data_IF_808550236553
#
_entry.id   IF_808550236553
#
_cell.length_a   1.000
_cell.length_b   1.000
_cell.length_c   1.000
_cell.angle_alpha   90.00
_cell.angle_beta   90.00
_cell.angle_gamma   90.00
#
_symmetry.space_group_name_H-M   'P 1'
#
loop_
_entity.id
_entity.type
_entity.pdbx_description
1 polymer ?
#
# COMPACT_ATOMS: atom_id res chain seq x y z
N UNK A 1 59.48 31.77 -8.36
CA UNK A 1 58.82 30.67 -7.43
C UNK A 1 57.86 31.35 -6.78
N UNK A 2 56.90 31.07 -6.90
CA UNK A 2 55.26 31.71 -5.69
C UNK A 2 54.76 30.53 -5.67
N UNK A 3 55.03 30.19 -4.33
CA UNK A 3 53.99 28.71 -3.96
C UNK A 3 52.27 29.44 -3.54
N UNK A 4 51.74 28.69 -4.10
CA UNK A 4 50.35 28.54 -3.63
C UNK A 4 49.58 27.58 -2.45
N UNK A 5 49.25 28.21 -1.59
CA UNK A 5 48.92 27.51 -0.43
C UNK A 5 47.22 27.36 -1.06
N UNK A 6 46.92 26.17 -0.57
CA UNK A 6 45.31 25.83 -0.86
C UNK A 6 45.24 25.85 0.61
N UNK A 7 43.91 26.21 0.87
CA UNK A 7 43.32 26.16 2.28
C UNK A 7 41.81 25.18 2.02
N UNK A 8 42.15 24.38 2.35
CA UNK A 8 41.06 23.22 2.32
C UNK A 8 40.06 23.99 3.63
N UNK A 9 38.75 24.31 3.36
CA UNK A 9 37.71 24.44 4.33
C UNK A 9 37.02 23.48 4.65
N UNK A 10 36.99 22.90 5.91
CA UNK A 10 36.81 21.86 6.60
C UNK A 10 35.02 22.52 6.96
N UNK A 11 33.69 22.07 6.09
CA UNK A 11 32.80 22.02 6.52
C UNK A 11 32.28 21.45 7.39
N UNK A 12 32.17 21.74 8.48
CA UNK A 12 31.83 21.03 9.85
C UNK A 12 30.32 20.94 9.90
N UNK A 13 29.74 19.88 9.33
CA UNK A 13 28.36 19.47 9.73
C UNK A 13 28.08 19.16 10.73
N UNK A 14 27.23 20.78 11.26
CA UNK A 14 26.74 21.00 12.50
C UNK A 14 25.48 20.27 13.05
N UNK A 15 25.43 18.95 13.21
CA UNK A 15 24.38 17.91 13.73
C UNK A 15 23.66 18.68 14.83
N UNK A 16 22.07 19.50 14.53
CA UNK A 16 22.21 20.10 15.71
C UNK A 16 21.15 18.92 16.40
N UNK A 17 21.30 18.21 18.05
CA UNK A 17 20.67 17.44 18.94
C UNK A 17 19.66 18.25 18.94
N UNK A 18 18.41 17.85 18.48
CA UNK A 18 17.36 18.42 19.18
C UNK A 18 16.76 17.85 19.97
N UNK A 19 17.48 17.96 21.38
CA UNK A 19 16.84 17.40 22.36
C UNK A 19 15.39 17.82 23.06
N UNK A 20 14.63 16.93 23.51
CA UNK A 20 13.59 16.75 23.96
C UNK A 20 12.36 17.80 24.09
N UNK A 21 11.59 18.14 22.60
CA UNK A 21 10.12 18.31 23.01
C UNK A 21 9.13 16.76 22.57
N UNK A 22 8.26 16.64 23.64
CA UNK A 22 7.64 15.65 23.69
C UNK A 22 7.08 15.34 22.12
N UNK A 23 7.08 13.91 21.10
CA UNK A 23 6.70 13.89 19.89
C UNK A 23 5.16 14.48 19.92
N UNK A 24 5.09 15.29 18.86
CA UNK A 24 3.77 16.11 18.61
C UNK A 24 2.81 14.89 18.25
N UNK A 25 1.40 14.61 18.41
CA UNK A 25 0.88 13.39 17.57
C UNK A 25 1.00 13.58 16.08
N UNK A 26 0.92 12.69 15.31
CA UNK A 26 0.93 12.87 14.06
C UNK A 26 -0.04 12.14 13.47
N UNK A 27 -0.44 12.74 12.23
CA UNK A 27 -1.55 12.21 11.98
C UNK A 27 -1.35 12.38 10.09
N UNK A 28 -1.15 11.91 9.10
CA UNK A 28 -0.01 11.91 8.24
C UNK A 28 -0.39 10.69 7.10
N UNK A 29 -0.68 11.00 5.88
CA UNK A 29 -0.75 10.36 5.05
C UNK A 29 0.66 10.18 4.82
N UNK A 30 1.50 8.91 4.93
CA UNK A 30 2.68 8.69 4.27
C UNK A 30 3.14 7.95 2.56
N UNK A 31 2.10 7.42 2.37
CA UNK A 31 2.19 6.56 0.90
C UNK A 31 0.84 7.58 0.18
N UNK A 32 0.80 8.45 -0.53
CA UNK A 32 0.01 9.13 -1.41
C UNK A 32 -0.24 7.96 -2.80
N UNK A 33 -1.50 7.85 -3.38
CA UNK A 33 -1.89 6.42 -3.99
C UNK A 33 -1.97 5.36 -4.07
N UNK A 34 -1.60 4.48 -4.44
CA UNK A 34 -2.31 3.41 -4.62
C UNK A 34 -1.38 2.40 -3.93
N UNK A 35 -1.47 2.58 -2.39
CA UNK A 35 -0.71 1.35 -1.32
C UNK A 35 -1.56 1.01 -0.18
N UNK A 36 -2.59 0.05 -0.69
CA UNK A 36 -3.67 -0.67 0.18
C UNK A 36 -3.71 -1.49 0.87
N UNK A 37 -3.94 -1.99 2.38
CA UNK A 37 -3.54 -2.88 3.05
C UNK A 37 -2.35 -3.12 3.76
N UNK A 38 -2.26 -2.02 4.31
CA UNK A 38 -0.78 -1.41 4.78
C UNK A 38 -0.29 -2.51 5.72
N UNK A 39 0.57 -3.77 5.96
CA UNK A 39 1.36 -4.51 6.93
C UNK A 39 2.69 -4.15 6.98
N UNK A 40 2.88 -3.33 8.28
CA UNK A 40 4.28 -2.86 9.42
C UNK A 40 4.78 -4.25 10.21
N UNK A 41 6.10 -3.78 10.15
CA UNK A 41 7.03 -4.62 10.95
C UNK A 41 7.70 -3.65 11.73
N UNK A 42 7.98 -3.70 12.67
CA UNK A 42 9.44 -3.23 13.95
C UNK A 42 10.37 -4.56 14.03
N UNK A 43 11.74 -3.57 13.25
CA UNK A 43 12.70 -5.10 13.80
C UNK A 43 13.79 -4.03 14.33
N UNK A 44 13.73 -3.52 15.69
CA UNK A 44 14.69 -2.88 16.29
C UNK A 44 14.17 -1.56 16.07
N UNK A 45 15.55 -0.69 15.32
CA UNK A 45 14.91 0.97 14.84
C UNK A 45 14.89 0.62 13.50
N UNK A 46 14.55 0.12 13.16
CA UNK A 46 14.02 -0.37 11.25
C UNK A 46 12.61 -0.63 11.54
N UNK A 47 11.91 0.15 10.33
CA UNK A 47 10.41 -0.29 10.28
C UNK A 47 10.57 -1.01 8.77
N UNK A 48 9.33 -1.90 8.12
CA UNK A 48 9.20 -2.63 6.91
C UNK A 48 8.07 -2.83 6.63
N UNK A 49 7.51 -2.34 5.63
CA UNK A 49 6.05 -2.13 5.47
C UNK A 49 5.58 -2.63 3.74
N UNK A 50 4.70 -3.73 3.44
CA UNK A 50 4.26 -4.05 2.12
C UNK A 50 2.92 -3.97 2.17
N UNK A 51 2.31 -4.09 0.93
CA UNK A 51 0.78 -3.93 0.46
C UNK A 51 0.10 -4.93 -0.29
N UNK A 52 -1.14 -5.14 -0.55
CA UNK A 52 -1.69 -5.60 -2.15
C UNK A 52 -1.20 -5.47 -2.80
N UNK A 53 -0.69 -6.35 -3.36
CA UNK A 53 -0.12 -6.57 -5.28
C UNK A 53 -1.13 -6.25 -6.13
N UNK A 54 -2.15 -6.81 -6.02
CA UNK A 54 -2.81 -7.69 -7.04
C UNK A 54 -2.26 -8.32 -8.20
N UNK A 55 -2.28 -7.97 -9.45
CA UNK A 55 -2.24 -8.64 -10.77
C UNK A 55 -0.43 -8.23 -11.22
N UNK A 56 -0.10 -7.02 -10.36
CA UNK A 56 1.24 -6.16 -10.85
C UNK A 56 2.50 -6.69 -10.25
N UNK A 57 3.15 -7.42 -10.84
CA UNK A 57 4.65 -8.17 -10.73
C UNK A 57 5.84 -7.45 -11.10
N UNK A 58 7.19 -7.86 -10.76
CA UNK A 58 7.01 -8.66 -9.59
C UNK A 58 6.43 -7.92 -8.41
N UNK A 59 5.49 -8.78 -7.33
CA UNK A 59 4.56 -8.58 -6.53
C UNK A 59 5.41 -8.25 -5.03
N UNK A 60 4.77 -7.66 -4.22
CA UNK A 60 5.00 -7.30 -2.91
C UNK A 60 6.16 -6.41 -2.94
N UNK A 61 6.10 -5.29 -3.01
CA UNK A 61 6.72 -4.26 -2.74
C UNK A 61 7.28 -3.75 -1.23
N UNK A 62 8.38 -3.90 -0.99
CA UNK A 62 8.97 -4.04 0.47
C UNK A 62 9.34 -2.67 0.37
N UNK A 63 9.09 -1.78 1.50
CA UNK A 63 9.55 -0.56 2.25
C UNK A 63 10.18 -0.39 3.35
N UNK A 64 11.46 0.33 3.70
CA UNK A 64 11.92 0.26 4.71
C UNK A 64 11.88 1.84 5.16
N UNK A 65 12.26 2.13 6.37
CA UNK A 65 11.86 3.48 7.07
C UNK A 65 12.91 3.28 8.51
N UNK A 66 13.30 4.29 8.90
CA UNK A 66 14.01 4.43 10.30
C UNK A 66 13.18 5.36 10.99
N UNK A 67 12.02 6.01 10.67
CA UNK A 67 11.36 7.27 11.26
C UNK A 67 9.75 7.30 10.92
N UNK A 68 9.15 6.09 10.37
CA UNK A 68 8.23 5.63 10.45
C UNK A 68 7.50 6.93 8.88
N UNK A 69 8.15 8.02 8.60
CA UNK A 69 7.11 9.15 7.64
C UNK A 69 8.06 8.95 6.48
N UNK A 70 9.55 9.04 6.18
CA UNK A 70 10.00 8.33 5.07
C UNK A 70 10.41 7.24 4.93
N UNK A 71 10.08 6.56 3.48
CA UNK A 71 10.33 5.23 3.15
C UNK A 71 11.08 4.78 1.64
N UNK A 72 11.54 4.21 1.61
CA UNK A 72 12.44 3.70 0.47
C UNK A 72 12.21 2.64 -0.31
N UNK A 73 11.40 2.09 -1.61
CA UNK A 73 11.70 0.72 -1.86
C UNK A 73 12.83 -0.22 -1.96
N UNK A 74 13.18 -1.11 -1.06
CA UNK A 74 14.16 -2.22 -0.61
C UNK A 74 14.04 -3.60 -1.78
N UNK A 75 12.89 -4.09 -1.63
CA UNK A 75 13.00 -5.41 -2.60
C UNK A 75 11.27 -6.21 -3.22
N UNK A 76 11.37 -6.94 -3.89
CA UNK A 76 9.75 -7.55 -4.07
C UNK A 76 10.18 -8.84 -3.31
N UNK A 77 9.09 -9.53 -3.17
CA UNK A 77 9.26 -10.62 -2.47
C UNK A 77 9.15 -11.57 -3.43
N UNK A 78 7.84 -11.19 -4.23
CA UNK A 78 7.27 -12.18 -5.23
C UNK A 78 7.62 -12.25 -6.71
N UNK A 79 7.84 -12.65 -7.15
CA UNK A 79 8.24 -12.75 -8.57
C UNK A 79 6.77 -13.09 -9.65
N UNK A 80 6.43 -13.53 -10.67
CA UNK A 80 5.54 -14.18 -11.72
C UNK A 80 4.90 -14.87 -11.33
N UNK A 81 3.78 -14.54 -11.00
CA UNK A 81 2.52 -15.41 -10.91
C UNK A 81 1.51 -15.51 -11.54
N UNK A 82 0.81 -16.33 -11.47
CA UNK A 82 -0.59 -16.23 -12.38
C UNK A 82 -1.80 -15.60 -11.41
N UNK A 83 -1.95 -15.65 -10.35
CA UNK A 83 -2.52 -14.96 -9.15
C UNK A 83 -2.25 -13.73 -8.61
N UNK A 84 -3.92 -13.20 -8.60
CA UNK A 84 -3.57 -11.49 -7.94
C UNK A 84 -3.53 -11.77 -6.43
N UNK A 85 -2.22 -10.74 -6.02
CA UNK A 85 -2.43 -11.01 -3.86
C UNK A 85 -2.76 -9.90 -3.33
N UNK A 86 -4.05 -10.22 -2.37
CA UNK A 86 -4.44 -9.42 -1.86
C UNK A 86 -3.67 -9.44 -0.69
N UNK A 87 -3.87 -8.66 0.60
CA UNK A 87 -3.50 -8.05 1.80
C UNK A 87 -2.63 -8.96 2.49
N UNK A 88 -1.51 -8.78 2.52
CA UNK A 88 -0.60 -9.49 3.13
C UNK A 88 0.04 -9.43 4.50
N UNK A 89 0.50 -10.48 5.23
CA UNK A 89 1.13 -10.35 6.50
C UNK A 89 2.28 -9.92 6.69
N UNK A 90 3.24 -9.34 7.19
CA UNK A 90 4.40 -9.29 7.39
C UNK A 90 4.68 -9.40 8.97
N UNK A 91 6.01 -10.80 9.20
CA UNK A 91 5.99 -10.73 10.71
C UNK A 91 7.54 -11.65 10.56
N UNK A 92 8.04 -11.75 11.88
CA UNK A 92 9.44 -12.14 11.74
C UNK A 92 9.23 -12.76 13.25
N UNK A 93 9.91 -14.42 12.84
CA UNK A 93 10.23 -15.16 14.19
C UNK A 93 11.12 -15.82 14.14
N UNK A 94 11.92 -16.27 14.87
CA UNK A 94 13.39 -16.44 15.36
C UNK A 94 14.18 -16.07 14.23
N UNK A 95 14.11 -14.35 14.18
CA UNK A 95 15.42 -13.99 13.14
C UNK A 95 14.66 -14.58 11.28
N UNK A 96 14.14 -15.24 11.68
CA UNK A 96 13.63 -15.06 9.68
C UNK A 96 12.26 -14.35 9.31
N UNK A 97 11.78 -13.96 8.34
CA UNK A 97 11.37 -12.70 8.00
C UNK A 97 9.74 -13.51 7.38
N UNK A 98 8.76 -13.38 7.01
CA UNK A 98 8.06 -14.63 6.69
C UNK A 98 6.42 -13.16 6.24
N UNK A 99 6.37 -13.50 4.71
CA UNK A 99 5.12 -12.57 4.36
C UNK A 99 3.90 -13.72 4.01
N UNK A 100 2.77 -13.94 4.29
CA UNK A 100 1.78 -14.39 4.83
C UNK A 100 1.20 -13.35 3.54
N UNK A 101 0.34 -14.43 2.49
CA UNK A 101 -0.75 -13.41 1.80
C UNK A 101 -1.52 -14.54 1.17
N UNK A 102 -2.93 -14.03 0.67
CA UNK A 102 -4.05 -14.68 -0.07
C UNK A 102 -4.00 -14.35 -1.71
N UNK A 103 -4.00 -15.47 -2.13
CA UNK A 103 -5.41 -14.93 -3.72
C UNK A 103 -6.49 -14.07 -3.52
N UNK A 104 -6.84 -13.87 -5.04
CA UNK A 104 -8.31 -13.27 -4.96
C UNK A 104 -8.93 -14.75 -5.14
N UNK A 105 -8.57 -15.45 -4.86
CA UNK A 105 -9.58 -16.84 -4.88
C UNK A 105 -9.72 -17.73 -3.45
N UNK A 106 -8.90 -17.07 -2.71
CA UNK A 106 -8.47 -17.45 -1.15
C UNK A 106 -7.53 -18.24 -0.68
N UNK A 107 -7.00 -18.81 -1.61
CA UNK A 107 -5.64 -19.80 -1.23
C UNK A 107 -4.97 -18.78 -0.71
N UNK A 108 -4.30 -19.24 0.45
CA UNK A 108 -2.96 -18.75 1.04
C UNK A 108 -1.60 -19.35 1.12
N UNK A 109 -0.63 -18.28 0.86
CA UNK A 109 0.99 -18.88 0.21
C UNK A 109 1.85 -17.87 1.40
N UNK A 110 2.66 -18.44 1.51
CA UNK A 110 3.72 -17.89 2.67
C UNK A 110 5.49 -17.66 1.77
N UNK A 111 6.11 -17.07 1.68
CA UNK A 111 7.58 -16.40 1.40
C UNK A 111 8.01 -16.44 2.35
N UNK A 112 9.38 -16.49 2.69
CA UNK A 112 10.29 -16.29 4.11
C UNK A 112 11.90 -15.30 3.16
N UNK A 113 12.76 -14.89 4.15
CA UNK A 113 13.68 -14.43 3.92
C UNK A 113 14.51 -14.56 5.36
N UNK A 114 15.77 -14.28 5.22
CA UNK A 114 16.85 -14.16 6.24
C UNK A 114 16.89 -12.57 6.44
N UNK A 115 16.48 -11.58 5.42
CA UNK A 115 16.84 -10.66 5.22
C UNK A 115 15.59 -10.08 4.38
N UNK A 116 15.75 -8.66 4.91
CA UNK A 116 14.31 -8.19 3.54
C UNK A 116 14.71 -7.55 2.55
N UNK A 117 15.64 -7.32 2.09
CA UNK A 117 16.03 -7.30 0.48
C UNK A 117 16.01 -8.67 -0.12
N UNK A 118 16.11 -9.54 0.74
CA UNK A 118 15.98 -10.83 0.07
C UNK A 118 17.53 -11.64 0.09
N UNK A 119 17.49 -13.15 -0.35
CA UNK A 119 16.20 -13.75 -1.16
C UNK A 119 15.38 -13.93 -0.69
N UNK A 120 14.26 -13.69 -1.51
CA UNK A 120 13.21 -14.25 -0.71
C UNK A 120 12.89 -15.89 -0.97
N UNK A 121 12.06 -16.86 -0.73
CA UNK A 121 12.22 -18.01 -1.17
C UNK A 121 11.16 -18.09 -1.98
N UNK A 122 10.92 -19.24 -3.17
CA UNK A 122 9.75 -19.60 -3.79
C UNK A 122 8.05 -19.30 -2.66
N UNK A 123 7.13 -18.98 -3.26
CA UNK A 123 5.82 -19.64 -2.57
C UNK A 123 5.46 -20.60 -2.26
N UNK A 124 4.91 -21.09 -0.78
CA UNK A 124 4.79 -22.09 -0.11
C UNK A 124 3.02 -21.94 -0.11
N UNK A 125 2.80 -23.06 -0.33
CA UNK A 125 1.23 -23.06 -0.35
C UNK A 125 0.66 -23.69 1.17
N UNK A 126 -0.44 -23.00 1.57
CA UNK A 126 -0.74 -23.19 3.04
C UNK A 126 -2.67 -24.09 2.73
N UNK A 127 -2.78 -24.74 3.58
CA UNK A 127 -4.03 -25.56 3.18
C UNK A 127 -4.80 -24.86 3.91
N UNK A 128 -5.20 -23.84 3.58
CA UNK A 128 -6.30 -22.50 4.53
C UNK A 128 -6.67 -21.72 3.90
N UNK A 129 -8.35 -21.86 3.70
CA UNK A 129 -9.12 -20.49 2.70
C UNK A 129 -8.94 -19.98 3.35
N UNK A 130 -9.48 -18.73 2.91
CA UNK A 130 -10.06 -17.07 3.06
C UNK A 130 -8.79 -16.31 2.81
N UNK A 131 -9.36 -14.59 2.64
CA UNK A 131 -8.19 -13.44 2.67
C UNK A 131 -7.87 -12.91 4.02
N UNK A 132 -7.11 -12.00 3.76
CA UNK A 132 -6.73 -11.43 4.53
C UNK A 132 -5.70 -11.87 5.92
N UNK A 133 -4.50 -13.25 5.46
CA UNK A 133 -4.03 -13.76 6.31
C UNK A 133 -3.32 -12.68 7.81
N UNK A 134 -3.56 -13.39 8.99
CA UNK A 134 -2.84 -12.74 10.31
C UNK A 134 -1.82 -13.48 10.69
N UNK A 135 -0.46 -13.19 11.55
CA UNK A 135 -0.17 -14.11 11.97
C UNK A 135 -0.42 -13.62 13.45
N UNK A 136 0.05 -15.18 14.42
CA UNK A 136 -0.01 -14.88 15.55
C UNK A 136 0.54 -15.65 16.23
N UNK A 137 0.93 -15.39 17.29
CA UNK A 137 2.01 -16.58 18.48
C UNK A 137 1.81 -16.42 19.70
N UNK A 138 1.55 -17.49 20.61
CA UNK A 138 1.82 -17.31 22.01
C UNK A 138 2.62 -17.31 22.83
N UNK A 139 2.58 -17.26 23.99
CA UNK A 139 3.63 -17.65 25.01
C UNK A 139 4.21 -18.43 24.89
N UNK A 140 3.87 -19.93 24.62
CA UNK A 140 4.87 -21.19 24.45
C UNK A 140 5.39 -21.31 23.11
N UNK A 141 5.74 -20.19 22.01
CA UNK A 141 6.16 -20.47 20.79
C UNK A 141 5.07 -21.03 19.99
N UNK A 142 3.86 -21.70 20.17
CA UNK A 142 2.75 -22.11 19.15
C UNK A 142 1.99 -20.94 18.08
N UNK A 143 2.69 -21.26 16.52
CA UNK A 143 2.18 -19.85 16.25
C UNK A 143 0.57 -20.32 15.31
N UNK A 144 0.27 -19.14 14.55
CA UNK A 144 -1.17 -19.25 14.14
C UNK A 144 -1.29 -18.37 13.30
N UNK A 145 -2.52 -18.85 12.34
CA UNK A 145 -2.85 -17.67 11.08
C UNK A 145 -4.40 -17.66 11.34
N UNK A 146 -4.20 -16.30 11.15
CA UNK A 146 -6.14 -15.57 10.87
C UNK A 146 -6.31 -15.36 9.51
N UNK A 147 -7.69 -15.85 9.67
CA UNK A 147 -8.30 -15.09 8.00
C UNK A 147 -9.21 -14.58 8.78
N UNK A 148 -10.05 -13.94 7.31
CA UNK A 148 -11.22 -13.09 7.82
C UNK A 148 -12.34 -13.86 8.49
N UNK A 149 -13.71 -13.18 8.87
CA UNK A 149 -14.50 -13.68 9.18
C UNK A 149 -14.26 -14.38 10.77
N UNK A 150 -13.15 -13.84 10.92
CA UNK A 150 -12.96 -14.58 12.40
C UNK A 150 -12.26 -15.92 12.75
N UNK A 151 -11.54 -16.41 11.51
CA UNK A 151 -11.15 -17.27 11.66
C UNK A 151 -9.70 -18.05 12.20
N UNK A 152 -9.53 -18.88 12.74
CA UNK A 152 -7.97 -19.49 12.82
C UNK A 152 -7.50 -20.78 12.53
N UNK A 153 -6.09 -20.84 11.98
CA UNK A 153 -5.98 -22.14 12.14
C UNK A 153 -4.67 -22.19 12.88
N UNK A 154 -3.65 -23.61 13.57
CA UNK A 154 -2.53 -23.55 13.90
C UNK A 154 -1.81 -23.69 12.72
N UNK A 155 -0.38 -23.72 12.74
CA UNK A 155 0.51 -23.35 11.93
C UNK A 155 1.83 -24.35 12.44
N UNK A 156 2.41 -25.02 11.70
CA UNK A 156 3.39 -25.82 11.94
C UNK A 156 4.73 -24.68 12.58
N UNK A 157 5.24 -25.26 13.69
CA UNK A 157 6.78 -24.29 14.20
C UNK A 157 7.58 -23.51 13.29
N UNK A 158 8.11 -23.89 11.87
CA UNK A 158 8.41 -23.18 10.77
C UNK A 158 7.75 -22.21 9.80
N UNK A 159 6.17 -22.30 10.22
CA UNK A 159 5.19 -21.54 9.29
C UNK A 159 5.17 -21.35 8.16
N UNK A 160 5.18 -22.79 7.74
CA UNK A 160 5.21 -23.01 6.47
C UNK A 160 3.84 -24.29 5.92
N UNK A 161 2.95 -24.54 7.34
CA UNK A 161 2.07 -25.44 6.69
C UNK A 161 1.10 -25.48 8.06
N UNK A 162 -0.13 -25.89 7.78
CA UNK A 162 -1.33 -25.50 8.92
C UNK A 162 -1.07 -27.35 9.32
N UNK A 163 -1.38 -26.94 10.77
CA UNK A 163 -1.09 -28.64 11.25
C UNK A 163 -2.41 -28.91 12.09
N UNK A 164 -3.68 -28.31 11.56
CA UNK A 164 -4.75 -28.03 12.39
C UNK A 164 -6.49 -27.79 11.31
N UNK A 165 -6.91 -28.01 12.68
CA UNK A 165 -8.30 -27.48 11.91
C UNK A 165 -8.66 -25.80 11.46
N UNK A 166 -9.22 -25.11 10.47
CA UNK A 166 -9.42 -23.66 10.56
C UNK A 166 -10.71 -23.39 11.68
N UNK A 167 -11.07 -22.73 12.23
CA UNK A 167 -12.14 -22.56 13.31
C UNK A 167 -12.28 -21.58 13.65
N UNK A 168 -13.78 -20.48 13.78
CA UNK A 168 -14.36 -19.63 13.72
C UNK A 168 -13.75 -19.34 15.39
N UNK A 169 -12.97 -18.16 15.72
CA UNK A 169 -12.92 -17.90 17.26
C UNK A 169 -13.22 -16.57 17.64
N UNK A 170 -14.03 -15.63 16.64
CA UNK A 170 -13.87 -14.50 16.61
C UNK A 170 -15.36 -13.76 15.96
N UNK A 171 -16.29 -12.90 16.60
CA UNK A 171 -17.82 -12.65 15.34
C UNK A 171 -17.51 -10.98 15.58
N UNK A 172 -17.87 -10.09 14.47
CA UNK A 172 -17.50 -9.38 14.27
C UNK A 172 -18.30 -8.25 15.36
N UNK A 173 -17.71 -7.19 15.62
CA UNK A 173 -18.17 -6.10 16.50
C UNK A 173 -19.60 -5.34 15.95
N UNK A 174 -20.51 -5.29 16.40
CA UNK A 174 -21.75 -4.81 16.12
C UNK A 174 -21.96 -3.21 15.81
N UNK A 175 -21.64 -2.85 15.08
CA UNK A 175 -21.77 -1.24 15.16
C UNK A 175 -23.30 -1.17 14.91
N UNK A 176 -23.49 0.45 15.11
CA UNK A 176 -25.14 0.88 15.01
C UNK A 176 -25.83 0.67 13.70
N UNK A 177 -26.83 0.36 13.42
CA UNK A 177 -27.91 -0.43 12.15
C UNK A 177 -27.55 1.20 11.21
N UNK A 178 -28.12 2.20 12.00
CA UNK A 178 -27.76 3.28 11.13
C UNK A 178 -26.49 3.75 10.12
N UNK A 179 -25.78 2.86 10.46
CA UNK A 179 -24.36 3.20 9.40
C UNK A 179 -24.74 2.52 8.49
N UNK A 180 -23.82 3.56 7.19
CA UNK A 180 -23.86 2.63 6.06
C UNK A 180 -22.52 2.69 5.82
N UNK A 181 -22.97 1.00 5.12
CA UNK A 181 -21.71 0.53 5.09
C UNK A 181 -21.85 -0.22 3.86
N UNK A 182 -20.67 -0.57 3.07
CA UNK A 182 -20.80 -2.37 2.14
C UNK A 182 -21.71 -3.62 2.53
N UNK A 183 -21.27 -3.77 3.77
CA UNK A 183 -21.55 -5.20 4.67
C UNK A 183 -20.65 -5.46 5.72
N UNK A 184 -20.78 -6.46 6.22
CA UNK A 184 -20.50 -6.90 7.36
C UNK A 184 -18.97 -6.79 6.99
N UNK A 185 -18.20 -7.78 6.25
CA UNK A 185 -17.06 -8.06 5.85
C UNK A 185 -16.12 -7.81 6.95
N UNK A 186 -15.89 -8.54 8.00
CA UNK A 186 -14.65 -8.51 8.90
C UNK A 186 -13.58 -9.66 8.24
N UNK A 187 -12.12 -8.58 7.96
CA UNK A 187 -11.61 -8.91 7.35
C UNK A 187 -10.06 -8.32 8.44
N UNK A 188 -8.77 -8.37 7.49
CA UNK A 188 -7.63 -7.92 8.00
C UNK A 188 -7.56 -8.23 9.72
N UNK A 189 -7.52 -9.15 10.30
CA UNK A 189 -7.12 -9.66 11.19
C UNK A 189 -5.54 -9.22 11.58
N UNK A 190 -5.24 -8.79 12.46
CA UNK A 190 -3.55 -8.10 12.95
C UNK A 190 -3.82 -8.21 14.08
N UNK A 191 -2.83 -9.62 14.81
CA UNK A 191 -2.80 -9.81 16.22
C UNK A 191 -1.13 -8.98 16.26
N UNK A 192 -1.56 -8.82 17.99
CA UNK A 192 -0.19 -7.89 18.61
C UNK A 192 -0.52 -8.54 19.81
N UNK A 193 0.84 -8.53 20.73
CA UNK A 193 1.03 -9.01 22.58
C UNK A 193 1.11 -7.24 23.17
N UNK A 194 0.52 -6.87 24.05
CA UNK A 194 1.13 -6.30 25.14
C UNK A 194 0.27 -6.51 26.42
N UNK A 195 1.41 -6.34 27.40
CA UNK A 195 0.89 -6.64 29.11
C UNK A 195 0.72 -7.82 28.62
N UNK A 196 -0.65 -8.46 29.49
CA UNK A 196 -1.03 -9.45 29.48
C UNK A 196 -2.44 -10.16 28.69
N UNK A 197 -2.58 -8.92 27.31
CA UNK A 197 -3.55 -9.32 26.37
C UNK A 197 -2.98 -9.21 24.94
N UNK A 198 -3.50 -9.78 24.34
CA UNK A 198 -3.85 -10.25 22.99
C UNK A 198 -4.67 -8.80 22.72
N UNK A 199 -4.07 -8.21 21.37
CA UNK A 199 -5.17 -7.29 20.70
C UNK A 199 -5.03 -7.59 18.74
N UNK A 200 -6.57 -8.18 18.54
CA UNK A 200 -6.63 -8.44 17.72
C UNK A 200 -7.57 -6.86 16.69
N UNK A 201 -6.52 -6.28 15.77
CA UNK A 201 -6.89 -5.14 15.17
C UNK A 201 -7.63 -5.81 13.77
N UNK A 202 -8.89 -5.67 13.50
CA UNK A 202 -9.85 -5.95 12.44
C UNK A 202 -9.91 -4.75 11.33
N UNK A 203 -10.53 -4.94 10.46
CA UNK A 203 -11.46 -4.07 9.36
C UNK A 203 -13.05 -4.75 9.26
N UNK A 204 -13.86 -4.15 9.05
CA UNK A 204 -15.38 -3.87 9.05
C UNK A 204 -15.73 -3.01 7.77
N UNK A 205 -16.88 -3.34 7.54
CA UNK A 205 -18.25 -2.46 6.72
C UNK A 205 -17.65 -2.41 5.27
N UNK A 206 -16.25 -2.81 4.69
CA UNK A 206 -15.60 -2.90 3.62
C UNK A 206 -15.30 -2.05 2.63
N UNK A 207 -14.46 -2.24 1.84
CA UNK A 207 -13.56 -0.47 1.11
C UNK A 207 -14.19 -0.17 0.04
N UNK A 208 -15.64 -0.70 -0.33
CA UNK A 208 -15.72 -0.41 -1.94
C UNK A 208 -17.08 0.43 -1.52
N UNK A 209 -17.94 0.40 -0.57
CA UNK A 209 -18.87 0.89 0.01
C UNK A 209 -18.50 2.53 -0.22
N UNK A 210 -20.35 3.13 0.66
CA UNK A 210 -19.87 4.68 0.55
C UNK A 210 -18.51 4.94 1.51
N UNK A 211 -18.92 6.40 1.50
CA UNK A 211 -17.81 6.57 1.96
C UNK A 211 -17.25 6.74 3.37
N UNK A 212 -18.36 6.19 4.72
CA UNK A 212 -18.09 6.05 5.72
C UNK A 212 -18.64 4.53 5.99
N UNK A 213 -18.14 3.84 4.80
CA UNK A 213 -18.51 2.13 4.87
C UNK A 213 -16.98 1.86 5.96
N UNK A 214 -15.80 1.71 5.93
CA UNK A 214 -14.64 0.79 6.16
C UNK A 214 -14.07 1.67 7.59
N UNK A 215 -14.01 0.59 8.16
CA UNK A 215 -13.02 0.91 9.87
C UNK A 215 -12.46 -0.16 10.31
N UNK A 216 -11.43 0.32 11.58
CA UNK A 216 -10.73 -0.56 12.30
C UNK A 216 -11.55 -0.43 13.38
N UNK A 217 -11.76 -2.06 13.81
CA UNK A 217 -12.45 -2.34 15.27
C UNK A 217 -11.40 -3.02 16.26
N UNK A 218 -10.92 -3.08 17.17
CA UNK A 218 -10.25 -3.82 18.07
C UNK A 218 -10.99 -4.70 19.26
N UNK A 219 -10.38 -5.78 19.62
CA UNK A 219 -10.82 -6.73 20.69
C UNK A 219 -9.83 -7.24 21.33
N UNK A 220 -10.20 -7.61 22.50
CA UNK A 220 -8.57 -8.12 23.53
C UNK A 220 -8.89 -9.37 23.87
N UNK A 221 -7.94 -10.85 24.17
CA UNK A 221 -7.90 -11.62 24.91
C UNK A 221 -6.81 -11.60 25.65
N UNK A 222 -6.83 -12.45 26.82
CA UNK A 222 -5.82 -12.97 27.86
C UNK A 222 -4.91 -14.81 26.53
N UNK A 223 -5.57 -14.97 25.86
CA UNK A 223 -5.80 -15.90 25.24
C UNK A 223 -5.19 -15.49 23.46
N UNK A 224 -4.03 -16.10 23.00
CA UNK A 224 -4.47 -15.65 20.75
C UNK A 224 -5.37 -16.20 20.95
N UNK A 225 -5.82 -17.12 21.13
CA UNK A 225 -6.88 -17.86 20.11
C UNK A 225 -9.11 -17.87 20.80
N UNK A 226 -8.40 -16.61 21.77
CA UNK A 226 -9.53 -16.05 22.11
C UNK A 226 -10.17 -16.83 23.59
N UNK A 227 -11.36 -16.59 24.19
CA UNK A 227 -12.38 -15.41 23.78
C UNK A 227 -12.45 -14.28 24.33
N UNK A 228 -12.59 -13.38 22.77
CA UNK A 228 -11.94 -11.94 22.41
C UNK A 228 -13.43 -11.25 23.26
N UNK A 229 -12.92 -9.87 23.78
CA UNK A 229 -13.61 -9.24 24.25
C UNK A 229 -13.78 -7.89 23.59
N UNK A 230 -14.84 -7.27 22.70
CA UNK A 230 -14.51 -5.68 21.92
C UNK A 230 -14.13 -4.37 22.65
N UNK A 231 -13.87 -3.88 22.54
CA UNK A 231 -13.15 -2.51 22.47
C UNK A 231 -14.42 -2.08 22.88
N UNK A 232 -15.12 -1.35 24.27
CA UNK A 232 -15.58 -0.32 24.15
C UNK A 232 -15.49 1.16 23.90
N UNK A 233 -14.27 1.37 23.18
CA UNK A 233 -14.27 2.58 22.12
C UNK A 233 -14.12 2.18 20.82
N UNK A 234 -14.91 0.89 19.91
CA UNK A 234 -15.20 1.06 18.65
C UNK A 234 -15.92 1.90 18.26
N UNK A 235 -15.52 1.93 16.90
CA UNK A 235 -14.13 1.66 16.01
C UNK A 235 -13.27 2.90 16.50
N UNK A 236 -11.63 2.06 16.70
CA UNK A 236 -10.58 2.65 16.83
C UNK A 236 -10.31 4.03 15.74
N UNK A 237 -10.68 3.33 14.30
CA UNK A 237 -10.91 4.31 13.36
C UNK A 237 -11.92 4.38 12.07
N UNK A 238 -12.84 5.16 11.51
CA UNK A 238 -13.71 5.40 10.52
C UNK A 238 -13.68 6.68 10.41
N UNK A 239 -14.67 6.60 9.06
CA UNK A 239 -15.10 8.03 8.74
C UNK A 239 -16.46 8.14 8.63
N UNK A 240 -16.59 9.49 9.29
CA UNK A 240 -17.62 9.56 10.11
C UNK A 240 -18.78 10.54 9.64
N UNK A 241 -18.56 10.89 8.20
CA UNK A 241 -19.10 12.15 6.97
C UNK A 241 -18.08 11.70 6.02
N UNK A 242 -19.34 12.07 5.22
CA UNK A 242 -18.75 12.14 3.10
C UNK A 242 -17.76 13.11 3.35
N UNK A 243 -17.58 14.72 3.87
CA UNK A 243 -17.19 15.84 3.94
C UNK A 243 -15.68 15.96 4.65
N UNK A 244 -15.78 14.72 4.75
CA UNK A 244 -14.24 14.05 5.28
C UNK A 244 -12.81 14.13 4.37
N UNK A 245 -11.77 14.48 4.98
CA UNK A 245 -10.67 14.35 3.69
C UNK A 245 -9.99 13.14 3.04
N UNK A 246 -10.50 11.88 4.36
CA UNK A 246 -10.41 10.50 3.84
C UNK A 246 -11.01 10.02 4.53
N UNK A 247 -11.91 9.04 3.00
CA UNK A 247 -13.04 7.63 3.07
C UNK A 247 -12.69 6.67 3.33
N UNK A 248 -13.44 5.95 3.90
CA UNK A 248 -13.34 4.23 3.94
C UNK A 248 -12.58 3.78 4.64
N UNK A 249 -11.58 4.60 5.88
CA UNK A 249 -10.61 4.48 6.10
C UNK A 249 -10.44 3.42 7.23
N UNK A 250 -10.27 1.62 7.35
CA UNK A 250 -10.13 0.62 7.32
C UNK A 250 -8.33 -0.24 6.99
N UNK A 251 -8.66 -1.57 7.59
CA UNK A 251 -7.25 -2.50 7.11
C UNK A 251 -6.34 -1.88 7.68
N UNK A 252 -6.02 -1.53 9.47
CA UNK A 252 -5.10 -0.69 10.09
C UNK A 252 -4.09 -2.55 10.83
N UNK A 253 -3.04 -1.77 11.11
CA UNK A 253 -2.11 -2.59 11.98
C UNK A 253 -1.40 -1.76 12.72
N UNK A 254 -1.41 -1.58 14.34
CA UNK A 254 -0.94 -0.96 15.42
C UNK A 254 0.65 -1.28 15.35
N UNK A 255 1.63 -0.22 15.64
CA UNK A 255 2.60 -0.43 15.56
C UNK A 255 3.85 0.43 16.82
N UNK A 256 4.60 0.39 17.17
CA UNK A 256 5.06 1.33 18.39
C UNK A 256 6.78 1.61 17.87
N UNK A 257 6.93 2.84 18.50
CA UNK A 257 8.16 3.19 18.40
C UNK A 257 9.38 2.58 19.28
N UNK A 258 10.55 2.75 19.53
CA UNK A 258 11.64 2.39 20.57
C UNK A 258 11.68 3.28 21.84
N UNK A 259 10.84 4.39 21.46
CA UNK A 259 10.64 5.43 22.98
C UNK A 259 8.94 4.73 23.48
N UNK A 260 8.37 4.08 22.71
CA UNK A 260 7.16 3.70 23.53
C UNK A 260 6.16 4.54 23.12
N UNK A 261 6.45 5.21 22.02
CA UNK A 261 4.77 6.12 21.39
C UNK A 261 4.01 5.05 20.09
N UNK A 262 3.00 4.78 20.52
CA UNK A 262 1.88 4.19 19.29
C UNK A 262 1.29 4.37 18.27
N UNK A 263 1.27 4.11 16.83
CA UNK A 263 0.50 4.67 16.23
C UNK A 263 -0.22 3.26 15.25
N UNK A 264 -1.10 3.45 14.67
CA UNK A 264 -2.08 3.26 13.44
C UNK A 264 -1.66 3.14 12.52
N UNK A 265 -1.11 2.55 11.12
CA UNK A 265 -1.36 2.78 10.02
C UNK A 265 -2.59 1.97 9.34
N UNK A 266 -3.22 2.31 8.46
CA UNK A 266 -4.48 2.27 7.61
C UNK A 266 -4.65 2.85 6.50
N UNK A 267 -5.15 2.15 5.80
CA UNK A 267 -5.61 2.78 4.39
C UNK A 267 -7.18 3.38 4.34
N UNK A 268 -6.83 4.27 3.42
CA UNK A 268 -8.09 5.44 2.88
C UNK A 268 -8.10 5.75 1.32
N UNK A 269 -9.19 6.22 0.32
CA UNK A 269 -9.41 7.16 -0.09
C UNK A 269 -9.30 8.77 0.13
N UNK A 270 -8.62 9.39 -0.84
CA UNK A 270 -8.62 10.82 -0.67
C UNK A 270 -10.40 11.04 -1.27
N UNK A 271 -10.82 11.85 -0.35
CA UNK A 271 -12.19 12.46 -0.57
C UNK A 271 -12.09 13.13 -2.52
N UNK A 272 -12.63 12.62 -3.19
CA UNK A 272 -13.14 12.57 -4.83
C UNK A 272 -12.02 12.09 -6.04
N UNK A 273 -10.64 11.58 -5.07
CA UNK A 273 -10.13 10.96 -6.26
C UNK A 273 -9.62 9.27 -5.87
N UNK A 274 -10.77 8.57 -5.98
CA UNK A 274 -11.10 7.04 -6.13
C UNK A 274 -9.91 6.59 -6.73
N UNK A 275 -9.75 7.36 -8.30
CA UNK A 275 -8.76 6.72 -9.48
C UNK A 275 -7.04 6.93 -8.47
N UNK A 276 -7.06 7.58 -7.60
CA UNK A 276 -5.64 7.63 -6.62
C UNK A 276 -5.35 6.07 -5.94
N UNK A 277 -6.56 5.33 -6.24
CA UNK A 277 -6.47 3.98 -4.91
C UNK A 277 -6.24 4.51 -3.84
N UNK A 278 -6.09 3.50 -2.85
CA UNK A 278 -5.90 3.74 -1.42
C UNK A 278 -4.68 4.07 -1.22
N UNK A 279 -4.29 5.06 -0.28
CA UNK A 279 -3.33 5.63 0.38
C UNK A 279 -2.93 5.23 1.70
N UNK A 280 -1.58 4.99 1.76
CA UNK A 280 -1.83 4.92 3.46
C UNK A 280 -1.40 6.20 4.42
N UNK A 281 -2.08 5.66 5.64
CA UNK A 281 -1.80 6.98 5.97
C UNK A 281 -1.54 6.47 8.04
N UNK A 282 -0.95 7.78 8.77
CA UNK A 282 -0.28 6.75 10.01
C UNK A 282 -0.87 7.44 10.92
N UNK A 283 -1.57 7.26 11.81
CA UNK A 283 -2.04 8.03 13.44
C UNK A 283 -1.79 8.01 14.32
N UNK A 284 -1.42 9.02 15.20
CA UNK A 284 -0.24 8.25 16.35
C UNK A 284 -2.23 7.95 17.52
N UNK A 285 -1.78 7.01 18.45
CA UNK A 285 -2.32 6.14 19.19
C UNK A 285 -1.98 6.53 20.46
N UNK A 286 -3.16 6.67 21.80
CA UNK A 286 -2.43 6.16 22.92
C UNK A 286 -3.47 5.48 24.05
N UNK A 287 -3.07 4.35 24.87
CA UNK A 287 -3.52 3.68 25.60
C UNK A 287 -4.66 4.08 26.50
N UNK A 288 -5.43 3.59 26.58
CA UNK A 288 -6.40 4.24 28.03
C UNK A 288 -5.84 3.77 29.54
N UNK A 289 -6.65 4.07 30.33
CA UNK A 289 -5.59 3.87 31.69
C UNK A 289 -6.77 2.09 31.87
N UNK A 290 -7.64 1.30 31.16
CA UNK A 290 -8.04 0.44 30.93
C UNK A 290 -7.26 -0.64 29.98
N UNK A 291 -6.51 0.31 29.33
CA UNK A 291 -5.71 -0.60 28.50
C UNK A 291 -6.29 -1.15 27.00
N UNK A 292 -6.79 -0.08 26.54
CA UNK A 292 -7.48 0.04 25.02
C UNK A 292 -6.66 1.35 24.10
N UNK A 293 -6.69 0.62 22.87
CA UNK A 293 -5.97 2.07 21.87
C UNK A 293 -7.34 2.69 21.74
N UNK A 294 -6.84 4.05 21.46
CA UNK A 294 -7.97 5.39 21.25
C UNK A 294 -6.98 5.93 20.18
N UNK A 295 -7.59 6.40 19.29
CA UNK A 295 -6.51 7.86 18.87
C UNK A 295 -6.40 8.88 19.47
N UNK A 296 -5.24 9.13 19.39
CA UNK A 296 -4.66 10.24 20.11
C UNK A 296 -5.05 12.13 19.92
N UNK A 297 -5.58 12.02 19.05
CA UNK A 297 -6.43 13.11 18.44
C UNK A 297 -7.56 12.87 18.53
N UNK A 298 -8.64 14.14 18.34
CA UNK A 298 -10.25 13.79 18.70
C UNK A 298 -10.74 13.99 17.12
N UNK A 299 -11.62 13.17 16.39
CA UNK A 299 -12.13 12.97 15.30
C UNK A 299 -12.39 14.67 14.95
N UNK A 300 -12.20 14.98 14.06
CA UNK A 300 -12.71 16.08 13.38
C UNK A 300 -11.36 16.89 13.70
N UNK A 301 -10.27 16.62 14.43
CA UNK A 301 -8.97 17.59 14.41
C UNK A 301 -8.51 17.72 12.86
N UNK A 302 -8.10 19.10 12.37
CA UNK A 302 -8.41 19.01 11.14
C UNK A 302 -6.42 18.17 10.78
N UNK A 303 -7.03 17.90 9.83
CA UNK A 303 -4.88 17.35 9.38
C UNK A 303 -4.51 19.05 9.37
N UNK A 304 -3.39 18.88 10.16
CA UNK A 304 -2.20 19.42 10.09
C UNK A 304 -1.86 19.38 8.61
N UNK A 305 -2.33 20.46 7.48
CA UNK A 305 -1.15 21.34 6.44
C UNK A 305 -0.10 20.72 6.45
N UNK A 306 0.59 19.57 7.44
CA UNK A 306 1.89 19.38 7.00
C UNK A 306 1.48 18.04 5.81
N UNK A 307 1.74 19.31 4.90
CA UNK A 307 1.46 19.32 4.05
C UNK A 307 1.21 18.35 3.35
N UNK A 308 1.11 17.60 2.20
CA UNK A 308 1.73 16.67 1.24
C UNK A 308 3.48 16.83 1.47
N UNK A 309 3.80 15.85 2.07
CA UNK A 309 5.07 15.86 2.75
C UNK A 309 5.75 15.56 1.28
N UNK A 310 7.10 16.41 1.59
CA UNK A 310 8.08 15.99 0.69
C UNK A 310 8.19 14.68 -0.66
N UNK A 311 7.24 14.25 -1.21
CA UNK A 311 7.21 12.91 -1.64
C UNK A 311 7.95 12.04 -2.79
N UNK A 312 8.95 13.06 -2.81
CA UNK A 312 9.95 13.04 -4.22
C UNK A 312 10.52 11.43 -4.14
N UNK A 313 10.49 11.03 -3.07
CA UNK A 313 10.93 9.73 -2.40
C UNK A 313 10.01 8.70 -3.40
N UNK A 314 8.85 8.88 -3.29
CA UNK A 314 7.55 8.38 -3.95
C UNK A 314 7.42 8.36 -5.58
N UNK A 315 8.56 9.11 -6.13
CA UNK A 315 8.66 10.00 -7.39
C UNK A 315 9.57 9.47 -8.16
N UNK A 316 10.57 8.50 -7.65
CA UNK A 316 11.64 7.97 -8.15
C UNK A 316 11.43 6.71 -9.33
N UNK A 317 10.47 7.35 -10.46
CA UNK A 317 10.17 6.32 -11.71
C UNK A 317 11.68 5.67 -12.65
N UNK A 318 12.99 6.77 -11.67
CA UNK A 318 14.04 5.90 -12.55
C UNK A 318 14.39 4.35 -11.78
N UNK A 319 13.60 4.02 -10.72
CA UNK A 319 14.37 3.21 -9.67
C UNK A 319 13.59 1.86 -9.99
N UNK A 320 13.66 1.00 -10.73
CA UNK A 320 13.02 0.00 -11.04
C UNK A 320 11.96 -0.82 -10.24
N UNK A 321 12.43 -0.83 -8.94
CA UNK A 321 11.52 -1.30 -8.00
C UNK A 321 10.07 -0.19 -8.43
N UNK A 322 9.92 0.74 -8.88
CA UNK A 322 8.83 1.60 -8.86
C UNK A 322 8.12 1.12 -9.60
N UNK A 323 8.23 0.26 -10.28
CA UNK A 323 7.58 -0.60 -11.81
C UNK A 323 7.23 -2.12 -11.96
N UNK A 324 5.44 -2.25 -12.17
CA UNK A 324 5.90 -4.01 -11.97
C UNK A 324 4.66 -3.32 -13.36
N UNK A 325 4.36 -4.97 -14.11
CA UNK A 325 3.98 -5.31 -15.22
C UNK A 325 2.60 -5.73 -14.57
N UNK A 326 1.91 -5.39 -15.70
CA UNK A 326 0.39 -5.91 -15.34
C UNK A 326 0.60 -7.62 -16.03
N UNK A 327 0.25 -8.27 -15.36
CA UNK A 327 0.49 -9.76 -15.46
C UNK A 327 -0.02 -10.37 -16.55
N UNK A 328 -1.51 -10.01 -16.45
CA UNK A 328 -2.58 -10.70 -17.99
C UNK A 328 -2.11 -10.56 -19.05
N UNK A 329 -1.27 -8.96 -19.22
CA UNK A 329 -1.14 -8.90 -20.31
C UNK A 329 -2.10 -7.49 -21.04
N UNK A 330 -1.49 -6.82 -22.06
CA UNK A 330 -2.45 -5.66 -22.72
C UNK A 330 -2.07 -5.96 -23.97
N UNK A 331 -2.92 -5.69 -24.57
CA UNK A 331 -2.75 -5.47 -26.40
C UNK A 331 -1.42 -6.83 -27.16
N UNK A 332 -1.07 -7.71 -26.47
CA UNK A 332 -0.06 -8.56 -26.93
C UNK A 332 1.41 -8.08 -26.65
N UNK A 333 1.37 -7.10 -26.08
CA UNK A 333 3.07 -6.72 -25.58
C UNK A 333 2.51 -6.52 -23.91
N UNK A 334 3.62 -6.08 -23.98
CA UNK A 334 4.12 -5.94 -22.20
C UNK A 334 3.42 -4.47 -21.27
N UNK A 335 2.63 -4.47 -20.63
CA UNK A 335 2.63 -2.99 -20.13
C UNK A 335 2.77 -2.98 -18.92
N UNK A 336 3.96 -1.81 -18.29
CA UNK A 336 4.70 -1.77 -17.36
C UNK A 336 3.69 -0.23 -16.36
N UNK A 337 3.82 -0.44 -15.65
CA UNK A 337 2.51 0.29 -14.30
C UNK A 337 3.69 0.90 -13.19
N UNK A 338 3.28 2.16 -13.02
CA UNK A 338 3.68 3.03 -11.85
C UNK A 338 2.93 3.55 -10.96
N UNK A 339 2.92 3.66 -10.07
CA UNK A 339 1.57 4.14 -9.02
C UNK A 339 1.59 5.84 -9.17
N UNK A 340 0.46 6.79 -9.45
CA UNK A 340 0.58 7.90 -9.55
C UNK A 340 0.00 8.30 -7.98
N UNK A 341 0.82 9.94 -7.64
CA UNK A 341 0.57 9.87 -6.27
C UNK A 341 -0.17 11.69 -6.21
N UNK A 342 -0.24 12.17 -7.13
CA UNK A 342 -0.39 13.59 -7.16
C UNK A 342 -1.64 13.58 -7.68
N UNK A 343 -2.41 14.52 -7.63
CA UNK A 343 -3.77 14.92 -7.65
C UNK A 343 -3.88 15.26 -9.38
N UNK A 344 -2.94 16.02 -9.53
CA UNK A 344 -2.65 17.05 -11.16
C UNK A 344 -1.01 16.02 -11.19
N UNK A 345 -0.81 15.95 -12.59
CA UNK A 345 0.43 15.66 -12.73
C UNK A 345 0.34 15.41 -14.80
N UNK A 346 1.74 15.73 -14.99
CA UNK A 346 1.91 15.59 -16.54
C UNK A 346 3.11 14.46 -16.53
N UNK A 347 2.80 13.17 -17.31
CA UNK A 347 3.21 12.31 -17.58
C UNK A 347 4.54 12.48 -19.27
N UNK A 348 5.25 12.42 -19.79
CA UNK A 348 5.36 12.26 -20.80
C UNK A 348 7.00 11.24 -21.11
N UNK A 349 6.33 10.27 -21.71
CA UNK A 349 7.35 9.38 -22.15
C UNK A 349 7.90 9.86 -24.18
N UNK A 350 8.84 9.02 -24.09
CA UNK A 350 9.40 9.08 -25.62
C UNK A 350 10.09 7.64 -26.28
N UNK A 351 9.65 7.40 -26.80
CA UNK A 351 10.16 5.57 -27.34
C UNK A 351 10.43 6.05 -29.09
N UNK A 352 11.23 4.25 -29.35
CA UNK A 352 12.12 4.13 -30.40
C UNK A 352 11.34 3.14 -30.98
N UNK A 353 10.60 3.43 -31.84
CA UNK A 353 9.79 2.02 -32.54
C UNK A 353 10.47 1.71 -33.74
N UNK A 354 11.10 -0.10 -33.90
CA UNK A 354 11.11 -0.61 -34.90
C UNK A 354 10.52 -0.98 -36.08
N UNK A 355 10.51 -1.58 -36.70
CA UNK A 355 10.11 -2.00 -38.12
C UNK A 355 8.91 -3.02 -37.67
N UNK A 356 8.56 -3.83 -36.45
CA UNK A 356 8.00 -4.73 -35.96
C UNK A 356 7.61 -4.40 -34.91
N UNK A 357 7.84 -2.64 -34.08
CA UNK A 357 7.54 -2.86 -32.68
C UNK A 357 6.34 -1.47 -32.88
N UNK A 358 5.51 -1.61 -31.61
CA UNK A 358 4.51 -0.78 -30.57
C UNK A 358 5.08 -0.32 -29.45
N UNK A 359 4.57 0.91 -29.49
CA UNK A 359 5.07 1.43 -28.10
C UNK A 359 3.62 2.32 -27.53
N UNK A 360 3.56 3.10 -26.69
CA UNK A 360 2.26 3.60 -25.78
C UNK A 360 2.46 4.19 -24.31
N UNK A 361 2.56 5.00 -24.15
CA UNK A 361 1.73 5.70 -22.81
C UNK A 361 0.28 5.55 -22.86
N UNK A 362 -0.20 5.63 -21.45
CA UNK A 362 -1.27 5.45 -20.81
C UNK A 362 -1.66 5.97 -19.67
N UNK A 363 -2.98 6.23 -19.00
CA UNK A 363 -3.78 5.81 -17.89
C UNK A 363 -4.00 5.05 -18.30
N UNK A 364 -4.24 3.83 -17.21
CA UNK A 364 -4.67 2.77 -16.96
C UNK A 364 -4.89 2.03 -15.92
N UNK A 365 -6.00 1.88 -15.72
CA UNK A 365 -7.19 1.14 -14.77
C UNK A 365 -7.13 -0.46 -14.74
N UNK A 366 -7.78 -0.93 -15.89
CA UNK A 366 -7.64 -2.24 -16.55
C UNK A 366 -8.18 -2.30 -18.09
N UNK A 367 -8.38 -3.38 -19.23
CA UNK A 367 -8.40 -3.59 -20.03
C UNK A 367 -9.60 -2.95 -20.35
N UNK A 368 -10.88 -2.84 -19.86
CA UNK A 368 -11.94 -1.85 -20.45
C UNK A 368 -12.09 -0.54 -19.46
N UNK A 369 -11.37 0.29 -19.28
CA UNK A 369 -10.56 1.82 -18.64
C UNK A 369 -9.63 1.93 -18.86
N UNK A 370 -8.62 2.47 -19.95
CA UNK A 370 -7.91 2.87 -19.80
C UNK A 370 -8.16 4.36 -21.09
N UNK A 371 -6.98 5.00 -21.13
CA UNK A 371 -6.77 5.95 -22.15
C UNK A 371 -4.95 6.59 -22.30
N UNK A 372 -4.72 6.60 -23.59
CA UNK A 372 -3.66 6.81 -24.18
C UNK A 372 -3.07 7.08 -25.15
N UNK A 373 -2.41 6.91 -26.01
CA UNK A 373 -1.62 6.92 -27.69
C UNK A 373 -0.51 5.71 -27.43
N UNK A 374 -0.73 4.92 -28.78
CA UNK A 374 -0.23 3.90 -29.13
C UNK A 374 0.24 3.84 -31.08
N UNK A 375 0.99 3.78 -31.04
CA UNK A 375 2.59 4.57 -32.12
C UNK A 375 2.67 2.77 -32.67
N UNK A 376 2.92 2.63 -34.44
CA UNK A 376 3.53 1.34 -34.66
C UNK A 376 4.50 1.67 -35.70
N UNK A 377 4.55 3.17 -36.40
CA UNK A 377 5.11 3.60 -36.99
C UNK A 377 6.32 4.96 -36.92
N UNK A 378 7.38 5.14 -37.45
CA UNK A 378 7.77 5.97 -37.21
C UNK A 378 9.31 5.80 -36.12
N UNK A 379 10.70 5.98 -36.47
CA UNK A 379 11.24 5.97 -35.41
C UNK A 379 11.27 6.33 -33.78
N UNK A 380 10.56 8.05 -34.02
CA UNK A 380 10.34 8.34 -32.51
C UNK A 380 9.42 8.72 -32.62
N UNK A 381 8.61 7.89 -31.60
CA UNK A 381 7.40 8.48 -30.71
C UNK A 381 7.13 9.18 -29.11
N UNK A 382 6.63 10.28 -29.69
CA UNK A 382 6.11 11.33 -27.90
C UNK A 382 5.33 11.36 -27.42
N UNK A 383 4.82 10.66 -26.55
CA UNK A 383 2.77 11.00 -26.15
C UNK A 383 3.56 11.49 -24.63
N UNK A 384 2.51 12.76 -24.49
CA UNK A 384 2.55 13.65 -23.24
C UNK A 384 1.06 13.37 -22.84
N UNK A 385 0.84 13.26 -21.49
CA UNK A 385 -1.10 13.06 -20.62
C UNK A 385 -0.96 13.77 -19.63
N UNK A 386 -1.83 14.62 -19.36
CA UNK A 386 -2.22 15.33 -18.53
C UNK A 386 -3.19 15.48 -18.17
N UNK A 387 -2.92 14.35 -16.36
CA UNK A 387 -4.04 14.28 -15.58
C UNK A 387 -4.27 15.25 -14.66
N UNK A 388 -5.36 15.92 -15.18
CA UNK A 388 -6.19 17.04 -14.39
C UNK A 388 -6.99 16.66 -12.95
N UNK A 389 -6.65 16.05 -12.24
CA UNK A 389 -6.98 15.79 -11.02
C UNK A 389 -8.44 14.45 -11.71
N UNK A 390 -9.86 14.55 -12.26
CA UNK A 390 -10.96 13.64 -13.07
C UNK A 390 -10.85 13.86 -14.18
N UNK A 391 -10.49 14.38 -15.51
CA UNK A 391 -10.09 14.92 -16.55
C UNK A 391 -8.44 14.61 -16.70
N UNK A 392 -8.41 13.76 -18.30
CA UNK A 392 -7.10 13.87 -18.76
C UNK A 392 -6.94 14.19 -20.30
N UNK A 393 -6.15 14.92 -20.51
CA UNK A 393 -5.97 15.17 -22.08
C UNK A 393 -4.52 14.26 -22.83
N UNK A 394 -4.57 13.75 -23.96
CA UNK A 394 -3.24 13.26 -24.33
C UNK A 394 -3.22 13.95 -25.83
N UNK A 395 -1.59 13.99 -26.02
CA UNK A 395 -0.99 14.65 -26.66
C UNK A 395 0.30 13.71 -27.60
N UNK A 396 0.03 13.61 -28.46
CA UNK A 396 1.33 12.99 -29.63
C UNK A 396 2.24 14.04 -30.47
N UNK A 397 3.74 13.67 -30.62
CA UNK A 397 4.44 14.05 -31.57
C UNK A 397 5.74 13.24 -31.52
N UNK A 398 6.39 13.38 -32.79
CA UNK A 398 7.50 12.60 -33.48
C UNK A 398 8.87 13.42 -33.49
N UNK A 399 8.80 14.24 -32.62
CA UNK A 399 9.63 15.14 -32.61
C UNK A 399 10.11 15.97 -31.26
N UNK A 400 8.91 15.55 -30.50
CA UNK A 400 8.73 15.98 -28.71
C UNK A 400 8.60 17.80 -28.78
N UNK A 401 8.83 18.34 -29.37
CA UNK A 401 8.14 19.89 -30.02
C UNK A 401 6.68 20.30 -30.34
N UNK A 402 6.71 19.92 -31.63
CA UNK A 402 5.49 19.93 -32.28
C UNK A 402 3.91 19.28 -32.06
N UNK A 403 3.27 19.33 -30.25
CA UNK A 403 2.71 18.60 -30.32
C UNK A 403 1.04 18.52 -30.82
N UNK A 404 0.47 17.87 -30.48
CA UNK A 404 -0.65 17.09 -31.72
C UNK A 404 -1.67 17.01 -30.56
N UNK A 405 -2.79 17.39 -30.47
CA UNK A 405 -3.95 16.78 -29.49
C UNK A 405 -4.25 15.24 -30.03
N UNK A 406 -4.28 14.25 -29.12
CA UNK A 406 -4.82 12.97 -30.17
C UNK A 406 -5.81 12.56 -28.79
N UNK A 407 -6.42 12.64 -27.86
CA UNK A 407 -7.10 12.67 -27.52
C UNK A 407 -7.45 14.12 -26.11
N UNK A 408 -8.62 15.28 -26.68
CA UNK A 408 -8.96 16.36 -25.70
C UNK A 408 -9.34 15.72 -24.40
N UNK A 409 -9.80 16.81 -23.84
CA UNK A 409 -10.25 16.67 -22.43
C UNK A 409 -10.91 15.81 -22.52
N UNK A 410 -10.66 14.44 -21.29
CA UNK A 410 -11.86 13.00 -21.40
C UNK A 410 -11.70 12.97 -19.97
N UNK A 411 -13.40 12.68 -19.46
CA UNK A 411 -13.30 12.37 -18.24
C UNK A 411 -13.19 10.89 -17.68
N UNK A 412 -11.88 10.72 -16.54
CA UNK A 412 -11.06 9.97 -16.11
C UNK A 412 -11.82 9.34 -14.70
N UNK A 413 -12.51 10.30 -14.24
CA UNK A 413 -12.62 10.26 -12.75
C UNK A 413 -13.82 8.90 -12.14
N UNK A 414 -14.39 7.83 -13.18
CA UNK A 414 -15.20 6.86 -13.06
C UNK A 414 -14.31 5.84 -13.34
N UNK A 415 -13.21 6.07 -13.47
CA UNK A 415 -11.42 4.97 -13.64
C UNK A 415 -11.30 4.12 -12.32
N UNK A 416 -12.28 3.21 -11.68
CA UNK A 416 -11.73 3.12 -10.32
C UNK A 416 -13.17 1.81 -10.04
N UNK A 417 -12.99 1.22 -8.67
CA UNK A 417 -13.15 0.01 -8.38
C UNK A 417 -15.27 -0.56 -8.40
N UNK A 418 -16.12 1.15 -7.77
CA UNK A 418 -17.01 1.64 -7.78
C UNK A 418 -17.98 1.54 -9.32
N UNK A 419 -17.16 1.67 -10.67
CA UNK A 419 -17.37 1.53 -11.74
C UNK A 419 -16.93 0.80 -12.92
N UNK A 420 -15.90 -0.21 -12.37
CA UNK A 420 -15.61 -1.34 -13.00
C UNK A 420 -14.45 -2.22 -12.23
N UNK A 421 -14.44 -3.42 -12.33
CA UNK A 421 -13.92 -4.65 -11.56
C UNK A 421 -12.56 -4.40 -11.11
N UNK A 422 -12.07 -4.80 -10.04
CA UNK A 422 -10.99 -5.09 -9.63
C UNK A 422 -10.50 -3.62 -8.47
N UNK A 423 -9.71 -3.76 -7.83
CA UNK A 423 -9.03 -2.86 -6.74
C UNK A 423 -7.90 -2.32 -7.10
N UNK A 424 -7.79 -1.82 -8.43
CA UNK A 424 -6.70 -1.04 -8.94
C UNK A 424 -7.02 0.50 -8.74
N UNK A 425 -6.05 1.26 -8.96
CA UNK A 425 -6.02 2.82 -9.15
C UNK A 425 -5.63 2.52 -11.11
N UNK A 426 -6.18 4.37 -11.12
CA UNK A 426 -5.65 4.91 -12.62
C UNK A 426 -3.99 5.10 -12.29
N UNK A 427 -3.20 3.93 -13.21
CA UNK A 427 -1.92 4.26 -13.14
C UNK A 427 -0.85 4.69 -14.45
N UNK A 428 -0.26 5.67 -13.75
CA UNK A 428 0.79 5.40 -15.33
C UNK A 428 1.29 4.33 -15.68
N UNK A 429 1.61 4.38 -17.01
CA UNK A 429 1.43 2.95 -17.63
C UNK A 429 2.37 3.55 -19.37
N UNK A 430 3.60 2.27 -19.53
CA UNK A 430 3.72 2.42 -20.68
C UNK A 430 3.54 0.85 -21.25
N UNK A 431 3.58 1.32 -22.68
CA UNK A 431 3.38 -0.50 -23.71
C UNK A 431 4.54 -0.62 -24.29
N UNK A 432 4.69 -1.69 -24.56
CA UNK A 432 6.62 -2.20 -25.59
C UNK A 432 5.74 -3.77 -25.94
N UNK A 433 5.82 -3.74 -27.29
CA UNK A 433 5.73 -4.60 -28.35
C UNK A 433 6.88 -4.66 -29.18
N UNK A 434 7.35 -5.96 -29.92
CA UNK A 434 8.27 -6.03 -30.93
C UNK A 434 9.73 -5.76 -30.35
N UNK A 435 9.75 -4.96 -31.34
CA UNK A 435 11.11 -3.86 -31.52
C UNK A 435 11.26 -2.78 -30.98
N UNK A 436 10.10 -2.34 -30.02
CA UNK A 436 9.91 -0.96 -29.61
C UNK A 436 10.82 -1.04 -28.20
N UNK A 437 10.96 0.39 -27.49
CA UNK A 437 12.26 0.87 -26.72
C UNK A 437 11.32 2.23 -25.81
N UNK A 438 11.72 1.90 -24.06
CA UNK A 438 11.37 2.97 -23.69
C UNK A 438 12.77 3.88 -23.58
N UNK A 439 12.58 5.05 -23.89
CA UNK A 439 13.93 6.04 -24.02
C UNK A 439 14.13 6.76 -22.76
N UNK A 440 13.01 7.68 -22.26
CA UNK A 440 12.60 8.25 -21.40
C UNK A 440 10.96 8.38 -21.01
N UNK A 441 11.10 8.20 -19.84
CA UNK A 441 9.73 8.90 -19.10
C UNK A 441 10.20 9.58 -18.02
N UNK A 442 9.27 10.62 -17.64
CA UNK A 442 9.16 12.63 -17.17
C UNK A 442 7.54 11.92 -16.11
N UNK A 443 7.86 12.20 -14.86
CA UNK A 443 6.61 12.57 -14.20
C UNK A 443 6.69 13.65 -13.49
N UNK A 444 5.90 14.81 -13.63
CA UNK A 444 5.62 16.33 -13.33
C UNK A 444 4.48 16.65 -12.49
N UNK A 445 4.54 16.33 -10.93
CA UNK A 445 3.23 17.17 -10.31
C UNK A 445 3.06 18.90 -10.72
N UNK A 446 1.89 18.98 -10.40
CA UNK A 446 1.64 20.22 -10.84
C UNK A 446 0.25 21.30 -10.21
#
# INVERSE_FOLDING_TARGET
MKTRSFVVMAVAALSLLVTGCGKKNIKVCIFPGDYPDPTILRDGNDYYMTHSNFTYYPGLLIWHSTDLLHWEPIARAVQGQDYSIYAPDLCKVNGKYYIYYPTSSGENFVVTADKMEGPWSEPVKLRVSGIDPGHAMDEQGNRYLYTNDGHVAPLSADGLSITGRNQKVYDPWQYPEEWETEGMWLESPKILKRGDYYYLVSAEGGTAGPPTSHMCVVARSKSVTGPWENSPYNPLVHTYSADELWWSKGHGTLIDDPEGNWYIVYHAYRNGFHTLGRSTIIESVKWTRDGWPVLAQKNGAKWKDGGLQDYDYLRHYENPLMWAKWEPGFNGGTLMTTTAVDEKYEITAHFKIGSEGRAGLYLFYNEDANLGAVESTGPDFYVKILNDRNTATVWVSTNGTDWKVYYGETAVGSYHHNYYKGFFALRPAYFLDGDAKLESFDYKPL
#
